data_IF_282526146941
#
_entry.id   IF_282526146941
#
_cell.length_a   1.000
_cell.length_b   1.000
_cell.length_c   1.000
_cell.angle_alpha   90.00
_cell.angle_beta   90.00
_cell.angle_gamma   90.00
#
_symmetry.space_group_name_H-M   'P 1'
#
loop_
_entity.id
_entity.type
_entity.pdbx_description
1 polymer ?
#
# COMPACT_ATOMS: atom_id res chain seq x y z
N UNK A 1 27.23 -28.59 -58.84
CA UNK A 1 26.25 -28.40 -57.57
C UNK A 1 25.35 -26.95 -57.86
N UNK A 2 24.01 -27.88 -58.43
CA UNK A 2 22.98 -27.18 -58.73
C UNK A 2 22.48 -25.41 -58.22
N UNK A 3 21.85 -24.47 -58.55
CA UNK A 3 21.94 -23.59 -58.24
C UNK A 3 20.61 -23.75 -56.93
N UNK A 4 19.83 -24.28 -57.09
CA UNK A 4 18.70 -25.02 -55.75
C UNK A 4 19.73 -25.38 -54.74
N UNK A 5 20.78 -25.99 -54.50
CA UNK A 5 21.37 -26.55 -53.27
C UNK A 5 21.89 -25.39 -52.85
N UNK A 6 22.58 -24.61 -53.73
CA UNK A 6 22.65 -23.28 -52.87
C UNK A 6 21.94 -23.11 -52.17
N UNK A 7 20.37 -22.64 -52.84
CA UNK A 7 19.51 -21.48 -51.62
C UNK A 7 19.33 -22.67 -50.80
N UNK A 8 18.76 -24.01 -51.22
CA UNK A 8 18.60 -24.85 -49.43
C UNK A 8 19.70 -24.39 -48.74
N UNK A 9 21.28 -24.53 -48.98
CA UNK A 9 21.77 -24.48 -48.28
C UNK A 9 21.83 -23.32 -47.22
N UNK A 10 21.73 -22.13 -47.86
CA UNK A 10 21.45 -20.24 -47.34
C UNK A 10 20.04 -20.69 -46.56
N UNK A 11 19.11 -21.00 -47.21
CA UNK A 11 17.45 -21.18 -46.03
C UNK A 11 17.82 -21.92 -45.11
N UNK A 12 18.72 -23.17 -45.11
CA UNK A 12 18.69 -23.90 -43.75
C UNK A 12 19.62 -22.95 -42.78
N UNK A 13 20.67 -22.38 -43.29
CA UNK A 13 21.22 -21.48 -42.43
C UNK A 13 20.50 -19.83 -41.76
N UNK A 14 19.94 -19.62 -42.88
CA UNK A 14 19.16 -18.60 -42.34
C UNK A 14 18.16 -18.95 -41.24
N UNK A 15 16.93 -20.52 -40.91
CA UNK A 15 16.49 -20.64 -40.41
C UNK A 15 17.29 -21.04 -39.27
N UNK A 16 18.12 -22.00 -39.61
CA UNK A 16 18.84 -22.00 -38.24
C UNK A 16 19.33 -21.18 -37.12
N UNK A 17 19.73 -19.52 -38.00
CA UNK A 17 19.87 -18.13 -37.45
C UNK A 17 18.96 -17.79 -36.81
N UNK A 18 17.78 -17.69 -37.24
CA UNK A 18 16.58 -17.62 -36.63
C UNK A 18 16.28 -18.06 -35.32
N UNK A 19 16.36 -19.12 -35.52
CA UNK A 19 16.03 -20.12 -34.37
C UNK A 19 17.00 -19.78 -32.93
N UNK A 20 18.61 -19.78 -33.48
CA UNK A 20 19.54 -19.29 -32.10
C UNK A 20 18.71 -17.35 -31.88
N UNK A 21 19.12 -16.85 -32.68
CA UNK A 21 18.22 -15.42 -32.26
C UNK A 21 17.09 -15.66 -31.58
N UNK A 22 16.32 -15.99 -31.91
CA UNK A 22 14.87 -16.19 -30.87
C UNK A 22 15.38 -17.13 -29.61
N UNK A 23 16.57 -18.13 -29.62
CA UNK A 23 16.99 -18.49 -27.80
C UNK A 23 17.66 -17.86 -27.13
N UNK A 24 18.18 -16.73 -27.46
CA UNK A 24 19.34 -16.02 -27.50
C UNK A 24 18.17 -14.73 -26.54
N UNK A 25 17.06 -14.10 -27.48
CA UNK A 25 16.16 -13.24 -26.91
C UNK A 25 15.61 -13.94 -26.04
N UNK A 26 14.73 -14.95 -25.85
CA UNK A 26 14.17 -15.80 -24.89
C UNK A 26 14.68 -15.60 -23.71
N UNK A 27 16.47 -16.09 -23.53
CA UNK A 27 17.18 -16.27 -22.77
C UNK A 27 17.12 -15.05 -22.11
N UNK A 28 17.86 -13.66 -22.78
CA UNK A 28 17.21 -12.78 -22.14
C UNK A 28 16.56 -12.13 -21.80
N UNK A 29 15.16 -12.50 -22.01
CA UNK A 29 13.80 -11.91 -21.16
C UNK A 29 13.62 -12.37 -20.18
N UNK A 30 13.96 -13.95 -19.96
CA UNK A 30 13.63 -14.45 -18.88
C UNK A 30 14.63 -14.28 -17.70
N UNK A 31 16.19 -13.67 -17.89
CA UNK A 31 16.88 -13.27 -17.41
C UNK A 31 16.49 -11.79 -16.84
N UNK A 32 15.74 -11.30 -16.99
CA UNK A 32 15.03 -10.17 -16.98
C UNK A 32 14.14 -9.99 -16.24
N UNK A 33 13.49 -10.85 -16.06
CA UNK A 33 11.91 -10.96 -15.27
C UNK A 33 12.03 -12.01 -14.10
N UNK A 34 13.06 -12.58 -14.10
CA UNK A 34 13.66 -13.34 -12.87
C UNK A 34 13.38 -12.28 -11.91
N UNK A 35 14.39 -10.71 -12.16
CA UNK A 35 14.64 -10.13 -10.62
C UNK A 35 12.93 -9.59 -10.58
N UNK A 36 12.02 -9.10 -11.52
CA UNK A 36 11.06 -8.49 -11.65
C UNK A 36 9.89 -9.56 -10.57
N UNK A 37 9.60 -10.42 -11.12
CA UNK A 37 8.80 -11.56 -10.84
C UNK A 37 9.31 -13.16 -10.62
N UNK A 38 7.99 -14.24 -10.42
CA UNK A 38 8.38 -15.71 -10.20
C UNK A 38 9.15 -15.82 -8.97
N UNK A 39 9.17 -14.97 -7.95
CA UNK A 39 9.84 -15.57 -6.75
C UNK A 39 9.81 -14.21 -5.71
N UNK A 40 8.91 -14.95 -4.25
CA UNK A 40 9.12 -14.53 -3.02
C UNK A 40 10.16 -12.84 -2.98
N UNK A 41 11.38 -13.02 -3.17
CA UNK A 41 12.38 -11.91 -3.50
C UNK A 41 12.61 -11.10 -4.26
N UNK A 42 11.62 -11.04 -5.40
CA UNK A 42 11.47 -10.59 -6.35
C UNK A 42 11.28 -9.29 -6.12
N UNK A 43 11.05 -8.12 -6.95
CA UNK A 43 10.91 -6.98 -6.97
C UNK A 43 8.81 -6.78 -6.70
N UNK A 44 8.40 -7.36 -7.25
CA UNK A 44 7.03 -7.53 -6.92
C UNK A 44 6.96 -8.01 -5.91
N UNK A 45 7.73 -9.37 -5.20
CA UNK A 45 7.88 -10.45 -4.00
C UNK A 45 7.25 -9.21 -3.13
N UNK A 46 8.46 -8.00 -3.06
CA UNK A 46 8.60 -7.18 -2.20
C UNK A 46 7.84 -6.40 -1.99
N UNK A 47 7.24 -5.82 -2.85
CA UNK A 47 6.33 -4.97 -3.32
C UNK A 47 4.98 -5.74 -2.73
N UNK A 48 4.21 -6.76 -2.82
CA UNK A 48 3.55 -7.33 -2.32
C UNK A 48 3.53 -7.51 -1.06
N UNK A 49 4.58 -7.90 -0.34
CA UNK A 49 4.84 -8.16 1.23
C UNK A 49 5.10 -6.76 2.04
N UNK A 50 4.95 -5.58 1.09
CA UNK A 50 5.25 -4.10 1.36
C UNK A 50 3.83 -3.78 1.66
N UNK A 51 2.82 -3.98 0.42
CA UNK A 51 1.68 -3.43 0.71
C UNK A 51 0.74 -4.23 1.82
N UNK A 52 1.31 -5.13 1.86
CA UNK A 52 0.34 -6.68 2.92
C UNK A 52 0.75 -5.88 4.59
N UNK A 53 1.64 -5.31 4.35
CA UNK A 53 2.15 -4.76 5.79
C UNK A 53 1.34 -3.54 5.92
N UNK A 54 1.34 -2.59 5.00
CA UNK A 54 0.65 -1.69 4.88
C UNK A 54 -1.04 -1.59 5.69
N UNK A 55 -1.48 -2.80 4.29
CA UNK A 55 -2.92 -3.31 4.51
C UNK A 55 -3.54 -3.43 6.26
N UNK A 56 -2.54 -4.36 6.76
CA UNK A 56 -2.58 -4.91 8.06
C UNK A 56 -2.59 -3.55 9.33
N UNK A 57 -1.52 -3.22 8.93
CA UNK A 57 -1.31 -1.48 9.85
C UNK A 57 -2.53 -0.43 9.92
N UNK A 58 -3.00 -0.14 8.76
CA UNK A 58 -3.77 0.75 8.36
C UNK A 58 -5.16 0.05 8.46
N UNK A 59 -5.21 -1.13 8.29
CA UNK A 59 -6.64 -1.80 8.62
C UNK A 59 -7.23 -1.52 10.29
N UNK A 60 -6.16 -0.90 11.42
CA UNK A 60 -6.53 -0.73 12.30
C UNK A 60 -7.15 0.77 12.78
N UNK A 61 -6.79 1.60 11.62
CA UNK A 61 -6.77 2.91 11.81
C UNK A 61 -8.46 3.56 12.06
N UNK A 62 -9.59 2.92 10.99
CA UNK A 62 -11.03 2.77 11.49
C UNK A 62 -11.79 2.53 12.79
N UNK A 63 -10.66 1.40 13.30
CA UNK A 63 -11.12 1.43 14.69
C UNK A 63 -10.78 2.47 15.48
N UNK A 64 -9.65 2.51 15.99
CA UNK A 64 -8.80 3.51 16.72
C UNK A 64 -9.44 4.96 16.16
N UNK A 65 -9.68 5.00 15.49
CA UNK A 65 -10.32 6.82 15.19
C UNK A 65 -11.51 7.04 15.64
N UNK A 66 -12.38 5.56 15.45
CA UNK A 66 -13.84 5.40 16.03
C UNK A 66 -13.66 5.37 17.23
N UNK A 67 -12.87 4.49 18.41
CA UNK A 67 -12.09 5.07 19.98
C UNK A 67 -12.47 6.16 20.02
N UNK A 68 -11.25 6.99 19.60
CA UNK A 68 -10.80 8.15 19.64
C UNK A 68 -11.56 9.52 19.50
N UNK A 69 -12.58 9.46 18.26
CA UNK A 69 -13.59 10.32 18.31
C UNK A 69 -14.94 10.12 19.88
N UNK A 70 -14.75 8.91 20.30
CA UNK A 70 -15.92 8.49 21.13
C UNK A 70 -15.38 8.95 22.48
N UNK A 71 -13.99 8.51 23.01
CA UNK A 71 -13.44 9.56 24.16
C UNK A 71 -13.22 10.91 23.82
N UNK A 72 -13.74 11.43 22.92
CA UNK A 72 -13.41 13.14 22.87
C UNK A 72 -14.57 13.55 22.94
N UNK A 73 -15.73 12.87 22.83
CA UNK A 73 -17.33 12.97 22.66
C UNK A 73 -17.40 13.23 24.33
N UNK A 74 -17.37 11.89 24.93
CA UNK A 74 -16.94 11.98 26.76
C UNK A 74 -16.40 12.99 27.47
N UNK A 75 -15.32 13.51 26.63
CA UNK A 75 -14.21 14.46 27.44
C UNK A 75 -15.83 16.06 27.04
N UNK A 76 -15.99 15.83 25.65
CA UNK A 76 -16.45 17.26 25.57
C UNK A 76 -18.04 16.98 26.38
N UNK A 77 -18.23 16.22 26.51
CA UNK A 77 -20.07 16.21 27.32
C UNK A 77 -19.54 16.45 28.94
N UNK A 78 -18.27 16.17 29.29
CA UNK A 78 -17.76 16.44 30.63
C UNK A 78 -17.37 17.89 30.93
N UNK A 79 -16.55 18.36 29.91
CA UNK A 79 -16.48 19.89 30.19
C UNK A 79 -17.47 20.62 30.23
N UNK A 80 -18.82 19.88 29.39
CA UNK A 80 -19.98 21.45 29.38
C UNK A 80 -20.51 20.63 30.84
N UNK A 81 -20.35 19.59 31.53
CA UNK A 81 -21.37 19.49 32.78
C UNK A 81 -20.22 20.38 33.76
N UNK A 82 -18.92 20.53 33.69
CA UNK A 82 -18.21 21.27 34.62
C UNK A 82 -18.36 23.55 34.28
N UNK A 83 -18.44 23.41 33.12
CA UNK A 83 -19.19 24.33 33.05
C UNK A 83 -20.61 25.02 33.27
N UNK A 84 -21.15 23.97 33.53
CA UNK A 84 -22.58 24.19 33.67
C UNK A 84 -22.50 24.44 35.09
N UNK A 85 -21.76 23.62 36.26
CA UNK A 85 -21.61 23.80 37.07
C UNK A 85 -21.07 25.23 37.91
N UNK A 86 -19.82 25.67 37.31
CA UNK A 86 -19.17 26.77 37.31
C UNK A 86 -20.27 27.74 37.30
N UNK A 87 -20.99 28.21 36.48
CA UNK A 87 -21.98 29.47 36.13
C UNK A 87 -23.27 28.96 37.60
N UNK A 88 -23.16 27.76 37.84
CA UNK A 88 -24.35 27.85 38.56
C UNK A 88 -23.35 27.64 40.38
N UNK A 89 -22.51 28.04 40.42
CA UNK A 89 -21.43 27.96 41.51
C UNK A 89 -21.28 29.94 41.27
N UNK A 90 -21.28 30.30 40.77
CA UNK A 90 -20.83 31.64 40.30
C UNK A 90 -22.43 32.78 40.88
N UNK A 91 -23.27 32.10 39.97
CA UNK A 91 -24.62 32.51 40.69
C UNK A 91 -24.78 32.42 41.57
N UNK A 92 -24.47 31.31 42.54
CA UNK A 92 -24.95 31.26 44.06
C UNK A 92 -24.08 32.11 44.87
N UNK A 93 -22.83 32.12 44.39
CA UNK A 93 -21.65 33.40 45.17
C UNK A 93 -22.30 34.61 45.12
N UNK A 94 -22.62 35.45 44.04
CA UNK A 94 -23.26 36.54 43.83
C UNK A 94 -24.66 36.34 44.58
N UNK A 95 -25.40 35.44 44.70
CA UNK A 95 -26.74 35.85 45.50
C UNK A 95 -26.62 36.32 46.76
N UNK A 96 -25.50 35.15 47.12
CA UNK A 96 -24.77 35.50 48.59
C UNK A 96 -24.15 36.52 48.96
N UNK A 97 -23.40 37.24 48.12
CA UNK A 97 -23.09 38.56 48.31
C UNK A 97 -23.75 39.53 48.87
N UNK A 98 -25.06 39.73 47.76
CA UNK A 98 -26.16 40.75 47.61
C UNK A 98 -26.64 40.80 49.08
N UNK A 99 -26.97 39.40 49.83
CA UNK A 99 -27.59 39.67 50.71
C UNK A 99 -27.03 39.41 52.23
N UNK A 100 -25.29 39.91 52.28
CA UNK A 100 -24.66 40.43 52.97
C UNK A 100 -24.82 41.98 53.08
#
# INVERSE_FOLDING_TARGET
MTPTVWLTLISVVAASALFIALAIFLVLILRELTPTGGTATSFLGKIRLGLRAIEIETGYIPVEVTKLNAGLSAVREGLVVVDSNLARLGSALTRQEGQS
#
